data_IF_872222893098
#
_entry.id   IF_872222893098
#
_cell.length_a   1.000
_cell.length_b   1.000
_cell.length_c   1.000
_cell.angle_alpha   90.00
_cell.angle_beta   90.00
_cell.angle_gamma   90.00
#
_symmetry.space_group_name_H-M   'P 1'
#
loop_
_entity.id
_entity.type
_entity.pdbx_description
1 polymer ?
#
# COMPACT_ATOMS: atom_id res chain seq x y z
N UNK A 1 -6.49 1.52 11.74
CA UNK A 1 -7.75 0.79 11.15
C UNK A 1 -8.30 2.28 10.88
N UNK A 2 -9.02 2.89 10.37
CA UNK A 2 -9.81 4.11 10.45
C UNK A 2 -11.08 3.46 11.43
N UNK A 3 -11.79 4.28 12.68
CA UNK A 3 -12.71 3.25 13.54
C UNK A 3 -13.99 3.33 12.94
N UNK A 4 -14.52 3.15 11.39
CA UNK A 4 -15.71 2.60 10.86
C UNK A 4 -16.27 1.92 12.28
N UNK A 5 -18.04 2.90 12.22
CA UNK A 5 -18.77 2.03 12.87
C UNK A 5 -19.22 0.73 12.07
N UNK A 6 -19.67 -0.50 12.97
CA UNK A 6 -19.92 -1.30 12.28
C UNK A 6 -21.19 -1.54 11.35
N UNK A 7 -22.18 -0.48 11.90
CA UNK A 7 -24.21 -0.45 11.04
C UNK A 7 -22.93 0.14 9.08
N UNK A 8 -21.96 0.56 9.03
CA UNK A 8 -21.84 1.61 7.60
C UNK A 8 -20.89 0.53 7.36
N UNK A 9 -20.45 -0.57 8.11
CA UNK A 9 -19.98 -1.96 6.95
C UNK A 9 -20.60 -2.29 5.97
N UNK A 10 -19.98 -2.32 5.02
CA UNK A 10 -20.39 -3.30 3.67
C UNK A 10 -20.82 -5.01 4.05
N UNK A 11 -21.98 -5.46 3.11
CA UNK A 11 -21.88 -6.51 3.11
C UNK A 11 -20.78 -7.62 3.18
N UNK A 12 -19.71 -7.23 2.63
CA UNK A 12 -18.25 -8.10 2.29
C UNK A 12 -17.72 -7.60 3.15
N UNK A 13 -17.37 -6.42 3.79
CA UNK A 13 -16.25 -6.00 4.85
C UNK A 13 -17.12 -6.91 6.13
N UNK A 14 -18.16 -6.72 6.70
CA UNK A 14 -18.89 -7.37 7.40
C UNK A 14 -18.86 -9.09 7.36
N UNK A 15 -18.64 -9.43 6.20
CA UNK A 15 -17.82 -10.99 5.96
C UNK A 15 -16.62 -11.21 6.52
N UNK A 16 -15.60 -9.96 5.81
CA UNK A 16 -14.15 -9.90 6.21
C UNK A 16 -13.86 -10.34 7.36
N UNK A 17 -14.79 -9.60 8.59
CA UNK A 17 -14.61 -9.36 9.54
C UNK A 17 -15.28 -10.69 10.63
N UNK A 18 -16.39 -10.95 9.92
CA UNK A 18 -16.62 -12.69 10.53
C UNK A 18 -15.77 -13.48 9.91
N UNK A 19 -15.21 -14.07 8.88
CA UNK A 19 -14.85 -14.78 8.79
C UNK A 19 -13.18 -14.65 9.64
N UNK A 20 -12.47 -13.36 9.43
CA UNK A 20 -11.15 -13.33 10.05
C UNK A 20 -11.05 -12.62 11.03
N UNK A 21 -11.86 -12.11 11.87
CA UNK A 21 -11.87 -10.77 13.00
C UNK A 21 -10.85 -11.95 14.16
N UNK A 22 -10.32 -11.03 14.58
CA UNK A 22 -9.57 -11.68 15.76
C UNK A 22 -10.27 -11.84 17.05
N UNK A 23 -10.96 -10.22 17.37
CA UNK A 23 -12.02 -9.81 18.89
C UNK A 23 -13.09 -10.53 18.09
N UNK A 24 -13.85 -11.59 19.24
CA UNK A 24 -14.89 -12.37 19.04
C UNK A 24 -16.02 -10.93 19.28
N UNK A 25 -15.84 -10.06 20.03
CA UNK A 25 -16.85 -8.92 20.79
C UNK A 25 -17.04 -8.84 18.90
N UNK A 26 -15.96 -7.99 17.99
CA UNK A 26 -16.52 -7.54 16.52
C UNK A 26 -17.06 -8.32 15.86
N UNK A 27 -16.37 -10.18 16.04
CA UNK A 27 -17.20 -10.57 14.67
C UNK A 27 -19.09 -10.88 15.26
N UNK A 28 -19.07 -11.03 16.49
CA UNK A 28 -20.56 -11.17 16.82
C UNK A 28 -21.27 -9.94 16.50
N UNK A 29 -20.77 -8.81 16.72
CA UNK A 29 -21.70 -7.55 16.57
C UNK A 29 -21.35 -7.36 15.11
N UNK A 30 -20.65 -8.30 13.83
CA UNK A 30 -20.68 -7.93 12.30
C UNK A 30 -21.83 -9.12 12.16
N UNK A 31 -22.04 -10.13 13.05
CA UNK A 31 -23.06 -11.41 12.45
C UNK A 31 -24.25 -10.42 13.25
N UNK A 32 -24.89 -10.06 14.12
CA UNK A 32 -25.98 -9.43 14.49
C UNK A 32 -26.29 -8.22 12.85
N UNK A 33 -25.07 -7.45 13.16
CA UNK A 33 -25.84 -6.21 12.00
C UNK A 33 -25.66 -7.11 10.75
N UNK A 34 -25.30 -8.34 10.27
CA UNK A 34 -25.79 -9.17 9.50
C UNK A 34 -26.70 -9.47 9.17
N UNK A 35 -27.33 -10.35 10.29
CA UNK A 35 -28.38 -10.46 10.43
C UNK A 35 -29.85 -9.56 10.18
N UNK A 36 -29.71 -8.87 10.99
CA UNK A 36 -30.19 -7.20 10.86
C UNK A 36 -30.70 -7.15 9.27
N UNK A 37 -29.90 -7.22 8.39
CA UNK A 37 -30.29 -6.93 6.82
C UNK A 37 -30.93 -8.27 6.36
N UNK A 38 -31.17 -9.16 6.85
CA UNK A 38 -33.01 -9.93 6.78
C UNK A 38 -32.52 -10.43 4.70
N UNK A 39 -31.24 -10.55 4.65
CA UNK A 39 -30.82 -10.91 3.37
C UNK A 39 -31.28 -11.65 2.61
N UNK A 40 -31.56 -12.34 1.66
CA UNK A 40 -32.30 -13.51 1.28
C UNK A 40 -30.97 -14.89 0.58
N UNK A 41 -31.24 -15.91 0.50
CA UNK A 41 -29.95 -16.92 0.15
C UNK A 41 -29.17 -16.27 -1.28
N UNK A 42 -29.99 -16.19 -2.17
CA UNK A 42 -29.23 -15.31 -3.16
C UNK A 42 -28.90 -14.23 -3.38
N UNK A 43 -28.89 -13.14 -2.18
CA UNK A 43 -28.43 -12.13 -1.94
C UNK A 43 -26.58 -12.47 -1.41
N UNK A 44 -27.28 -13.91 -0.27
CA UNK A 44 -26.24 -13.89 0.69
C UNK A 44 -25.43 -15.03 -0.08
N UNK A 45 -25.25 -15.46 -1.23
CA UNK A 45 -24.38 -16.23 -2.43
C UNK A 45 -23.36 -14.99 -2.90
N UNK A 46 -24.27 -14.26 -3.83
CA UNK A 46 -23.58 -13.01 -4.20
C UNK A 46 -22.47 -12.19 -2.93
N UNK A 47 -23.02 -12.47 -2.22
CA UNK A 47 -22.46 -11.42 -1.07
C UNK A 47 -20.82 -12.26 -1.29
N UNK A 48 -21.20 -13.55 -1.10
CA UNK A 48 -20.32 -14.62 -0.82
C UNK A 48 -19.50 -14.85 -1.88
N UNK A 49 -20.08 -14.46 -3.15
CA UNK A 49 -18.66 -14.39 -4.27
C UNK A 49 -18.34 -13.30 -4.67
N UNK A 50 -18.70 -12.02 -4.26
CA UNK A 50 -18.30 -10.62 -4.00
C UNK A 50 -17.29 -10.73 -3.11
N UNK A 51 -17.08 -11.42 -2.38
CA UNK A 51 -16.09 -11.24 -1.11
C UNK A 51 -14.88 -12.26 -2.09
N UNK A 52 -15.18 -13.53 -1.98
CA UNK A 52 -14.27 -14.41 -2.89
C UNK A 52 -13.19 -13.46 -3.95
N UNK A 53 -14.18 -12.86 -4.63
CA UNK A 53 -13.67 -11.96 -5.33
C UNK A 53 -12.19 -10.63 -4.59
N UNK A 54 -12.93 -9.86 -3.78
CA UNK A 54 -12.39 -8.57 -2.72
C UNK A 54 -11.02 -9.46 -2.18
N UNK A 55 -11.23 -10.77 -1.97
CA UNK A 55 -10.15 -11.29 -1.21
C UNK A 55 -8.92 -11.59 -2.52
N UNK A 56 -9.31 -12.26 -3.82
CA UNK A 56 -8.52 -12.44 -4.64
C UNK A 56 -7.98 -10.79 -5.18
N UNK A 57 -8.84 -9.67 -4.94
CA UNK A 57 -8.09 -8.64 -5.37
C UNK A 57 -7.06 -7.93 -4.25
N UNK A 58 -7.37 -8.27 -3.23
CA UNK A 58 -6.29 -7.84 -2.09
C UNK A 58 -5.31 -8.98 -2.21
N UNK A 59 -5.22 -10.55 -2.64
CA UNK A 59 -3.92 -10.65 -2.25
C UNK A 59 -3.08 -10.83 -4.14
N UNK A 60 -4.27 -10.06 -5.21
CA UNK A 60 -3.10 -9.55 -6.34
C UNK A 60 -2.55 -8.17 -6.62
N UNK A 61 -3.21 -7.33 -5.34
CA UNK A 61 -2.40 -6.24 -4.92
C UNK A 61 -1.21 -6.52 -4.04
N UNK A 62 -1.15 -7.59 -3.15
CA UNK A 62 0.26 -7.96 -2.02
C UNK A 62 1.07 -8.42 -3.18
N UNK A 63 0.94 -9.19 -4.06
CA UNK A 63 1.97 -9.86 -5.14
C UNK A 63 2.27 -8.96 -5.97
N UNK A 64 1.43 -7.74 -6.31
CA UNK A 64 1.84 -6.81 -7.71
C UNK A 64 3.41 -6.56 -7.58
N UNK A 65 4.10 -6.66 -8.53
CA UNK A 65 5.55 -5.87 -8.52
C UNK A 65 5.34 -4.47 -8.66
N UNK A 66 6.38 -3.55 -8.66
CA UNK A 66 6.60 -2.25 -8.90
C UNK A 66 6.63 -2.46 -10.67
N UNK A 67 5.58 -1.49 -10.97
CA UNK A 67 5.92 -0.94 -12.14
C UNK A 67 7.05 -0.38 -12.84
N UNK A 68 7.65 -0.77 -14.20
CA UNK A 68 8.65 0.04 -14.65
C UNK A 68 8.84 1.79 -14.49
N UNK A 69 7.57 2.11 -14.62
CA UNK A 69 7.35 3.69 -15.07
C UNK A 69 7.66 4.54 -12.98
N UNK A 70 6.50 3.58 -12.26
CA UNK A 70 7.20 3.76 -10.75
C UNK A 70 8.62 3.68 -9.97
N UNK A 71 9.42 2.87 -11.11
CA UNK A 71 10.73 2.51 -10.92
C UNK A 71 11.76 3.83 -11.07
N UNK A 72 11.68 4.27 -11.77
CA UNK A 72 12.20 5.58 -12.77
C UNK A 72 12.81 6.55 -11.44
N UNK A 73 11.40 7.28 -11.15
CA UNK A 73 11.20 8.59 -9.98
C UNK A 73 12.02 7.78 -8.83
N UNK A 74 11.64 6.81 -8.35
CA UNK A 74 12.59 6.43 -6.83
C UNK A 74 13.94 5.57 -7.32
N UNK A 75 14.09 5.51 -8.18
CA UNK A 75 16.08 5.21 -8.71
C UNK A 75 16.20 7.02 -8.70
N UNK A 76 15.97 7.51 -9.29
CA UNK A 76 16.79 9.00 -9.79
C UNK A 76 16.52 10.00 -9.16
N UNK A 77 15.75 10.05 -8.09
CA UNK A 77 15.35 10.97 -7.16
C UNK A 77 14.89 9.92 -5.38
N UNK A 78 16.15 9.61 -5.07
CA UNK A 78 15.99 8.87 -4.03
C UNK A 78 15.68 10.04 -2.66
N UNK A 79 16.31 11.12 -2.85
CA UNK A 79 16.66 12.17 -2.13
C UNK A 79 15.20 13.03 -1.66
N UNK A 80 14.67 13.47 -2.91
CA UNK A 80 13.78 14.20 -3.21
C UNK A 80 12.25 13.59 -2.40
N UNK A 81 12.37 12.63 -2.21
CA UNK A 81 11.05 11.83 -2.06
C UNK A 81 11.47 11.42 -0.44
N UNK A 82 12.29 12.22 0.37
CA UNK A 82 12.69 11.89 1.48
C UNK A 82 11.64 13.17 2.48
N UNK A 83 10.65 13.07 3.26
CA UNK A 83 9.49 13.63 4.25
C UNK A 83 9.36 15.05 3.99
N UNK A 84 8.75 14.99 2.78
CA UNK A 84 8.22 16.95 2.91
C UNK A 84 7.00 17.30 3.88
N UNK A 85 7.82 17.30 5.59
CA UNK A 85 6.73 17.69 6.20
C UNK A 85 5.90 19.59 6.03
N UNK A 86 6.91 20.16 5.14
CA UNK A 86 6.90 21.41 4.53
C UNK A 86 5.69 21.80 3.34
N UNK A 87 5.77 20.55 2.69
CA UNK A 87 4.96 20.53 1.43
C UNK A 87 3.49 20.05 1.59
N UNK A 88 2.39 20.80 1.70
CA UNK A 88 1.06 20.16 2.36
C UNK A 88 0.20 19.62 0.97
N UNK A 89 1.25 19.70 -0.54
CA UNK A 89 0.65 20.01 -1.72
C UNK A 89 1.08 18.90 -2.42
N UNK A 90 2.18 18.03 -2.36
CA UNK A 90 3.05 17.17 -3.38
C UNK A 90 2.40 16.18 -3.10
N UNK A 91 1.48 15.68 -4.07
CA UNK A 91 0.72 14.43 -3.85
C UNK A 91 1.51 13.00 -4.17
N UNK A 92 2.67 13.38 -5.26
CA UNK A 92 3.29 12.33 -6.11
C UNK A 92 3.96 11.36 -5.59
N UNK A 93 4.46 11.36 -4.81
CA UNK A 93 6.25 11.23 -4.28
C UNK A 93 6.19 9.80 -3.23
N UNK A 94 5.57 10.90 -1.57
CA UNK A 94 5.43 10.77 -0.56
C UNK A 94 4.50 9.77 -0.44
N UNK A 95 3.11 10.36 -1.33
CA UNK A 95 2.21 9.73 -1.01
C UNK A 95 1.97 8.49 -1.84
N UNK A 96 3.18 7.80 -2.90
CA UNK A 96 2.94 6.41 -3.11
C UNK A 96 3.29 5.45 -2.80
N UNK A 97 4.72 5.75 -2.42
CA UNK A 97 5.09 4.97 -0.84
C UNK A 97 3.99 4.54 0.32
N UNK A 98 3.98 5.78 1.15
CA UNK A 98 3.19 5.54 1.66
C UNK A 98 1.51 4.68 1.82
N UNK A 99 0.94 4.97 0.34
CA UNK A 99 0.08 4.42 -0.29
C UNK A 99 0.34 2.50 -0.55
N UNK A 100 1.27 2.48 -1.30
CA UNK A 100 1.49 1.04 -0.75
C UNK A 100 1.59 0.24 0.35
N UNK A 101 2.30 0.79 1.47
CA UNK A 101 2.15 0.39 2.86
C UNK A 101 0.74 0.66 3.10
N UNK A 102 0.15 1.40 2.83
CA UNK A 102 -0.94 1.99 3.45
C UNK A 102 -2.20 0.77 2.72
N UNK A 103 -2.46 0.70 1.68
CA UNK A 103 -3.49 -0.30 0.92
C UNK A 103 -2.80 -1.91 0.86
N UNK A 104 -1.81 -2.21 1.51
CA UNK A 104 -1.12 -3.60 0.94
C UNK A 104 -0.71 -3.93 0.15
N UNK A 105 0.19 -3.29 0.06
CA UNK A 105 0.89 -3.48 -1.62
C UNK A 105 2.13 -3.93 -1.13
N UNK A 106 2.61 -5.00 -0.29
CA UNK A 106 3.37 -5.62 0.18
C UNK A 106 4.76 -6.08 -0.48
N UNK A 107 4.89 -6.70 -1.86
CA UNK A 107 5.82 -6.49 -2.42
C UNK A 107 6.30 -5.06 -3.61
N UNK A 108 5.51 -4.60 -3.72
CA UNK A 108 5.79 -2.92 -4.11
C UNK A 108 6.37 -1.77 -2.94
N UNK A 109 5.92 -2.23 -1.72
CA UNK A 109 6.80 -1.46 -0.90
C UNK A 109 7.84 -2.21 -0.81
N UNK A 110 8.73 -3.32 -0.84
CA UNK A 110 9.71 -3.63 -0.30
C UNK A 110 10.40 -3.63 -1.67
N UNK A 111 10.09 -3.95 -2.95
CA UNK A 111 11.24 -3.56 -4.39
C UNK A 111 11.44 -1.56 -4.32
N UNK A 112 10.16 -1.06 -3.72
CA UNK A 112 10.35 0.85 -3.68
C UNK A 112 11.96 1.05 -2.81
N UNK A 113 11.59 0.16 -1.91
CA UNK A 113 12.48 0.41 -0.65
C UNK A 113 14.00 -0.19 -0.95
N UNK A 114 14.43 -1.08 -1.98
CA UNK A 114 15.61 -1.56 -2.22
C UNK A 114 15.95 -0.51 -3.44
N UNK A 115 14.67 -0.08 -4.43
CA UNK A 115 15.37 0.86 -5.49
C UNK A 115 16.04 1.84 -5.00
N UNK A 116 15.34 2.50 -4.03
CA UNK A 116 15.67 3.72 -3.64
C UNK A 116 16.81 3.70 -2.78
N UNK A 117 17.16 2.75 -2.11
CA UNK A 117 18.75 2.45 -1.69
C UNK A 117 19.87 2.16 -3.30
N UNK A 118 19.47 1.57 -4.05
CA UNK A 118 20.23 1.50 -5.33
C UNK A 118 20.45 2.84 -6.21
N UNK A 119 19.18 3.63 -5.95
CA UNK A 119 19.39 4.86 -6.30
C UNK A 119 20.66 6.20 -5.39
N UNK A 120 20.33 5.88 -3.84
CA UNK A 120 21.23 6.49 -2.87
C UNK A 120 22.72 5.92 -3.48
N UNK A 121 23.43 4.78 -3.56
CA UNK A 121 24.34 4.51 -3.71
C UNK A 121 24.70 4.97 -4.79
N UNK A 122 24.21 5.11 -6.03
CA UNK A 122 24.06 5.59 -7.64
C UNK A 122 24.60 6.78 -7.29
N UNK A 123 24.22 7.56 -6.61
CA UNK A 123 24.28 9.18 -6.34
C UNK A 123 25.74 9.38 -5.47
N UNK A 124 25.39 8.52 -4.45
CA UNK A 124 26.91 8.66 -4.11
C UNK A 124 28.08 8.21 -4.86
N UNK A 125 28.66 7.13 -5.95
CA UNK A 125 29.11 6.99 -6.41
C UNK A 125 29.60 8.01 -7.45
N UNK A 126 28.53 8.63 -8.49
CA UNK A 126 28.67 9.50 -8.87
C UNK A 126 29.42 10.95 -7.94
N UNK A 127 28.85 11.27 -6.78
CA UNK A 127 29.89 12.63 -5.89
C UNK A 127 30.90 12.20 -6.00
N UNK A 128 31.44 10.86 -5.85
CA UNK A 128 32.59 10.21 -5.97
C UNK A 128 33.50 10.61 -6.79
N UNK A 129 32.99 9.94 -8.30
CA UNK A 129 33.99 10.12 -9.65
C UNK A 129 33.76 12.06 -9.71
N UNK A 130 33.04 12.55 -9.87
CA UNK A 130 33.25 13.82 -9.55
C UNK A 130 34.27 14.65 -9.40
N UNK A 131 34.29 14.42 -7.81
CA UNK A 131 35.27 14.71 -6.66
C UNK A 131 36.80 14.12 -7.34
N UNK A 132 36.59 13.06 -7.47
CA UNK A 132 37.72 12.68 -8.21
C UNK A 132 38.83 13.11 -9.64
N UNK A 133 37.84 13.96 -10.68
CA UNK A 133 37.87 13.96 -12.06
C UNK A 133 38.41 15.57 -11.18
N UNK A 134 37.62 16.48 -10.76
CA UNK A 134 38.10 17.84 -10.17
C UNK A 134 39.39 17.75 -9.94
N UNK A 135 39.73 16.95 -8.90
CA UNK A 135 40.87 16.85 -7.99
C UNK A 135 42.19 16.32 -9.24
N UNK A 136 41.94 15.51 -10.06
CA UNK A 136 42.85 15.12 -11.35
C UNK A 136 43.05 16.24 -11.71
N UNK A 137 42.09 17.00 -12.62
CA UNK A 137 41.71 18.36 -13.45
C UNK A 137 42.86 19.32 -12.78
N UNK A 138 42.82 19.80 -11.72
CA UNK A 138 43.16 21.26 -10.65
C UNK A 138 44.59 20.57 -10.29
N UNK A 139 45.23 19.77 -10.72
CA UNK A 139 46.50 19.16 -10.51
C UNK A 139 47.32 19.09 -11.24
#
# INVERSE_FOLDING_TARGET
>A
MNHKKIYRYTNIELFDLIKNGVNKNDVKKAELELETRNLTQKQLSEVEIGYIKYKKFQNDRKTAPLTTREWIPLFFLPFFILMQRWRKYDHFSTSEFERYEKYGYEEKAREARKVRWYGTLFWILIIINIVFIHNYLTR
#
